data_IF_467148164672
#
_entry.id   IF_467148164672
#
_cell.length_a   1.000
_cell.length_b   1.000
_cell.length_c   1.000
_cell.angle_alpha   90.00
_cell.angle_beta   90.00
_cell.angle_gamma   90.00
#
_symmetry.space_group_name_H-M   'P 1'
#
loop_
_entity.id
_entity.type
_entity.pdbx_description
1 polymer ?
#
# COMPACT_ATOMS: atom_id res chain seq x y z
N UNK A 1 -18.27 -17.70 60.70
CA UNK A 1 -17.56 -16.45 59.93
C UNK A 1 -16.58 -17.53 58.99
N UNK A 2 -16.37 -18.65 58.21
CA UNK A 2 -15.21 -19.41 57.66
C UNK A 2 -15.86 -19.60 56.10
N UNK A 3 -17.09 -19.77 55.98
CA UNK A 3 -18.04 -19.63 54.81
C UNK A 3 -18.22 -18.78 53.93
N UNK A 4 -18.00 -17.47 54.68
CA UNK A 4 -18.10 -15.74 53.34
C UNK A 4 -17.03 -15.64 52.69
N UNK A 5 -15.52 -16.10 53.77
CA UNK A 5 -14.13 -16.55 52.85
C UNK A 5 -13.83 -17.09 51.78
N UNK A 6 -14.57 -18.13 51.94
CA UNK A 6 -14.43 -19.14 50.64
C UNK A 6 -14.92 -19.14 49.59
N UNK A 7 -16.57 -18.07 49.66
CA UNK A 7 -16.96 -17.54 48.39
C UNK A 7 -16.98 -16.56 47.67
N UNK A 8 -16.04 -15.81 48.91
CA UNK A 8 -15.05 -14.18 48.02
C UNK A 8 -14.24 -14.87 47.48
N UNK A 9 -13.19 -15.65 47.64
CA UNK A 9 -12.29 -16.30 47.41
C UNK A 9 -12.47 -16.58 45.55
N UNK A 10 -13.17 -17.48 45.88
CA UNK A 10 -14.06 -18.57 44.58
C UNK A 10 -14.48 -17.21 43.73
N UNK A 11 -15.07 -16.20 43.82
CA UNK A 11 -15.61 -15.54 43.07
C UNK A 11 -14.59 -14.82 42.24
N UNK A 12 -13.59 -13.83 43.39
CA UNK A 12 -12.39 -13.03 42.80
C UNK A 12 -11.27 -14.11 41.66
N UNK A 13 -10.84 -15.68 42.31
CA UNK A 13 -10.56 -16.45 41.41
C UNK A 13 -10.88 -16.62 39.99
N UNK A 14 -12.69 -16.71 39.95
CA UNK A 14 -13.32 -16.89 38.80
C UNK A 14 -13.36 -15.56 38.08
N UNK A 15 -13.08 -14.38 38.71
CA UNK A 15 -13.30 -13.28 37.80
C UNK A 15 -11.34 -12.81 37.35
N UNK A 16 -10.59 -13.55 37.88
CA UNK A 16 -9.99 -12.82 37.79
C UNK A 16 -9.49 -14.56 36.47
N UNK A 17 -9.57 -15.28 36.57
CA UNK A 17 -9.54 -16.31 35.49
C UNK A 17 -10.13 -16.26 34.26
N UNK A 18 -11.64 -15.30 34.43
CA UNK A 18 -12.02 -15.08 32.68
C UNK A 18 -11.49 -13.56 32.47
N UNK A 19 -10.76 -12.80 33.25
CA UNK A 19 -10.25 -11.54 32.59
C UNK A 19 -8.72 -12.09 32.15
N UNK A 20 -8.45 -13.15 32.60
CA UNK A 20 -6.72 -14.19 32.12
C UNK A 20 -6.94 -14.42 30.47
N UNK A 21 -8.04 -15.24 30.65
CA UNK A 21 -8.80 -16.12 29.52
C UNK A 21 -8.88 -14.94 28.48
N UNK A 22 -9.44 -14.18 28.66
CA UNK A 22 -10.25 -13.12 27.42
C UNK A 22 -8.76 -12.29 27.04
N UNK A 23 -8.07 -12.07 28.34
CA UNK A 23 -6.30 -11.66 27.08
C UNK A 23 -5.63 -12.65 26.33
N UNK A 24 -5.61 -13.75 26.69
CA UNK A 24 -5.03 -14.96 25.72
C UNK A 24 -5.84 -15.30 24.58
N UNK A 25 -7.09 -15.18 24.53
CA UNK A 25 -7.74 -15.24 23.28
C UNK A 25 -7.98 -14.24 22.53
N UNK A 26 -7.35 -13.41 22.60
CA UNK A 26 -6.74 -12.13 21.67
C UNK A 26 -5.93 -12.70 20.62
N UNK A 27 -6.11 -13.44 19.89
CA UNK A 27 -5.36 -14.07 18.90
C UNK A 27 -3.63 -13.05 18.59
N UNK A 28 -3.00 -13.76 19.35
CA UNK A 28 -1.22 -12.47 19.01
C UNK A 28 -1.12 -12.57 17.23
N UNK A 29 -2.59 -12.38 16.66
CA UNK A 29 -2.22 -12.40 14.90
C UNK A 29 -2.25 -10.83 14.84
N UNK A 30 -3.02 -10.02 15.68
CA UNK A 30 -3.27 -8.65 15.42
C UNK A 30 -2.37 -7.70 14.78
N UNK A 31 -0.79 -8.36 15.63
CA UNK A 31 0.22 -7.59 15.15
C UNK A 31 1.10 -8.09 14.01
N UNK A 32 0.59 -9.20 13.18
CA UNK A 32 1.16 -9.58 11.49
C UNK A 32 0.29 -8.05 11.06
N UNK A 33 0.33 -6.62 10.86
CA UNK A 33 0.10 -5.47 10.11
C UNK A 33 0.91 -5.74 8.66
N UNK A 34 1.06 -6.89 8.03
CA UNK A 34 1.70 -7.23 6.71
C UNK A 34 1.09 -6.35 5.66
N UNK A 35 1.83 -5.46 5.02
CA UNK A 35 1.20 -4.54 4.27
C UNK A 35 0.68 -5.55 2.59
N UNK A 36 -0.25 -5.84 2.17
CA UNK A 36 -0.98 -6.32 0.83
C UNK A 36 -1.53 -5.23 0.40
N UNK A 37 -1.47 -6.39 -1.37
CA UNK A 37 -2.56 -5.26 -1.69
C UNK A 37 -3.80 -6.12 -2.50
N UNK A 38 -4.77 -5.57 -2.26
CA UNK A 38 -6.29 -5.82 -2.83
C UNK A 38 -7.23 -4.96 -3.92
N UNK A 39 -7.39 -6.03 -4.56
CA UNK A 39 -7.67 -4.98 -5.65
C UNK A 39 -9.62 -5.10 -5.62
N UNK A 40 -9.84 -3.61 -5.45
CA UNK A 40 -11.40 -2.93 -5.17
C UNK A 40 -12.53 -3.77 -6.65
N UNK A 41 -11.89 -4.16 -7.89
CA UNK A 41 -12.84 -4.43 -8.57
C UNK A 41 -13.30 -3.36 -9.83
N UNK A 42 -12.71 -2.03 -8.66
CA UNK A 42 -13.71 -1.04 -9.67
C UNK A 42 -11.95 0.02 -10.81
N UNK A 43 -11.01 -0.62 -10.65
CA UNK A 43 -10.12 -0.22 -11.20
C UNK A 43 -9.39 0.08 -10.04
N UNK A 44 -9.35 0.05 -8.78
CA UNK A 44 -8.65 0.49 -8.05
C UNK A 44 -7.90 -0.63 -7.09
N UNK A 45 -6.62 -0.53 -6.83
CA UNK A 45 -5.86 -1.88 -5.78
C UNK A 45 -5.90 -0.59 -5.06
N UNK A 46 -5.87 -1.05 -3.43
CA UNK A 46 -5.92 -0.49 -2.12
C UNK A 46 -4.53 -1.68 -1.38
N UNK A 47 -3.35 -0.68 -1.03
CA UNK A 47 -2.38 -0.99 -0.47
C UNK A 47 -2.72 -1.08 1.15
N UNK A 48 -3.41 -2.06 1.57
CA UNK A 48 -3.34 -2.85 3.31
C UNK A 48 -2.04 -2.49 4.04
N UNK A 49 -2.71 -1.72 5.12
CA UNK A 49 -1.69 -1.24 6.34
C UNK A 49 -1.01 -0.39 5.64
N UNK A 50 -0.63 0.21 4.70
CA UNK A 50 -0.14 1.85 4.29
C UNK A 50 -1.56 3.03 4.12
N UNK A 51 -2.31 2.29 3.93
CA UNK A 51 -4.02 3.21 3.45
C UNK A 51 -3.79 3.97 2.67
N UNK A 52 -2.94 3.12 1.36
CA UNK A 52 -2.78 4.01 -0.44
C UNK A 52 -4.27 3.49 -1.37
N UNK A 53 -4.63 4.19 -2.05
CA UNK A 53 -4.55 3.30 -3.35
C UNK A 53 -3.83 3.70 -4.35
N UNK A 54 -4.47 2.97 -5.69
CA UNK A 54 -3.19 3.34 -6.41
C UNK A 54 -4.59 2.82 -8.03
N UNK A 55 -4.27 3.70 -8.91
CA UNK A 55 -5.26 2.79 -10.16
C UNK A 55 -4.28 1.51 -10.67
N UNK A 56 -5.43 0.69 -11.14
CA UNK A 56 -5.00 -0.32 -11.53
C UNK A 56 -4.26 -0.43 -12.67
N UNK A 57 -5.38 0.54 -14.02
CA UNK A 57 -4.46 0.58 -15.04
C UNK A 57 -3.81 1.58 -15.23
N UNK A 58 -2.44 1.93 -15.96
CA UNK A 58 -1.59 3.29 -15.86
C UNK A 58 -2.44 3.73 -17.20
N UNK A 59 -1.78 4.89 -17.48
CA UNK A 59 -1.86 5.94 -18.31
C UNK A 59 -1.30 5.64 -19.91
N UNK A 60 -1.48 6.42 -21.24
CA UNK A 60 -0.62 6.01 -22.24
C UNK A 60 0.80 6.66 -21.94
N UNK A 61 1.80 6.33 -22.26
CA UNK A 61 3.12 6.86 -22.39
C UNK A 61 2.93 8.57 -22.77
N UNK A 62 3.17 9.65 -21.72
CA UNK A 62 3.16 10.88 -21.90
C UNK A 62 4.64 11.54 -21.96
N UNK A 63 5.27 12.46 -22.97
CA UNK A 63 6.23 13.22 -22.82
C UNK A 63 5.83 14.69 -22.43
N UNK A 64 5.06 15.10 -22.80
CA UNK A 64 4.23 16.84 -22.26
C UNK A 64 4.05 16.40 -20.66
N UNK A 65 4.75 17.26 -19.82
CA UNK A 65 4.11 17.56 -18.64
C UNK A 65 2.26 18.19 -18.39
N UNK A 66 2.16 19.13 -19.20
CA UNK A 66 0.67 19.57 -19.83
C UNK A 66 -0.07 18.14 -19.76
N UNK A 67 0.44 17.47 -21.18
CA UNK A 67 -0.72 15.73 -20.80
C UNK A 67 -0.64 15.21 -19.64
N UNK A 68 0.24 15.35 -18.19
CA UNK A 68 -0.02 14.85 -17.35
C UNK A 68 -0.98 15.68 -16.33
N UNK A 69 -0.85 16.74 -16.31
CA UNK A 69 -1.89 17.40 -15.23
C UNK A 69 -3.54 17.33 -15.86
N UNK A 70 -3.43 16.88 -17.52
CA UNK A 70 -4.72 17.05 -18.34
C UNK A 70 -5.53 15.74 -17.93
N UNK A 71 -4.51 14.49 -17.44
CA UNK A 71 -4.73 13.53 -17.15
C UNK A 71 -5.23 12.99 -15.46
N UNK A 72 -4.20 13.93 -15.05
CA UNK A 72 -4.85 13.80 -13.42
C UNK A 72 -6.23 14.93 -13.15
N UNK A 73 -5.94 16.33 -13.68
CA UNK A 73 -7.40 16.97 -13.89
C UNK A 73 -8.70 15.77 -14.53
N UNK A 74 -8.65 15.35 -15.59
CA UNK A 74 -9.37 14.47 -15.73
C UNK A 74 -9.81 13.27 -15.02
N UNK A 75 -8.67 13.02 -14.29
CA UNK A 75 -9.14 11.86 -13.14
C UNK A 75 -9.33 12.57 -12.08
N UNK A 76 -9.29 13.13 -11.30
CA UNK A 76 -10.12 14.19 -10.28
C UNK A 76 -11.05 14.50 -10.43
N UNK A 77 -11.65 14.75 -11.46
CA UNK A 77 -13.13 14.83 -12.05
C UNK A 77 -13.77 13.62 -11.80
N UNK A 78 -13.43 12.73 -11.60
CA UNK A 78 -14.24 11.30 -11.94
C UNK A 78 -14.75 11.15 -10.09
N UNK A 79 -14.70 10.15 -9.68
CA UNK A 79 -14.93 9.28 -8.10
C UNK A 79 -14.28 9.81 -6.87
N UNK A 80 -12.75 10.48 -7.20
CA UNK A 80 -12.26 11.16 -6.52
C UNK A 80 -11.49 12.42 -7.04
N UNK A 81 -10.87 12.56 -6.13
CA UNK A 81 -10.50 14.29 -6.49
C UNK A 81 -9.05 14.47 -5.89
N UNK A 82 -8.07 13.30 -5.46
CA UNK A 82 -7.14 13.54 -4.74
C UNK A 82 -5.85 12.43 -5.24
N UNK A 83 -6.52 12.42 -6.82
CA UNK A 83 -4.90 11.37 -7.54
C UNK A 83 -4.10 12.28 -7.49
N UNK A 84 -2.90 11.75 -7.84
CA UNK A 84 -1.61 12.77 -7.36
C UNK A 84 -0.65 11.91 -8.51
N UNK A 85 0.67 12.48 -8.94
CA UNK A 85 1.99 11.41 -8.75
C UNK A 85 2.12 10.65 -7.36
N UNK A 86 2.83 9.42 -7.68
CA UNK A 86 3.67 8.93 -6.82
C UNK A 86 4.88 9.81 -6.60
N UNK A 87 5.00 9.58 -5.40
CA UNK A 87 6.98 10.00 -4.77
C UNK A 87 7.88 8.45 -5.71
N UNK A 88 9.07 8.97 -6.12
CA UNK A 88 10.18 7.92 -6.11
C UNK A 88 9.80 6.97 -5.44
N UNK A 89 10.07 6.76 -3.85
CA UNK A 89 9.92 6.33 -3.02
C UNK A 89 8.56 5.43 -2.86
N UNK A 90 7.18 6.09 -2.99
CA UNK A 90 5.86 5.31 -3.39
C UNK A 90 6.02 4.18 -4.63
N UNK A 91 6.50 4.47 -5.66
CA UNK A 91 6.18 4.17 -6.69
C UNK A 91 6.95 2.44 -6.05
N UNK A 92 8.63 2.67 -5.72
CA UNK A 92 9.26 1.59 -5.43
C UNK A 92 8.69 0.56 -4.65
N UNK A 93 8.37 1.29 -3.67
CA UNK A 93 7.32 0.27 -2.78
C UNK A 93 6.41 -0.48 -2.84
N UNK A 94 5.50 0.40 -3.84
CA UNK A 94 4.45 -0.30 -4.94
C UNK A 94 4.85 -1.73 -5.43
N UNK A 95 5.99 -1.46 -6.40
CA UNK A 95 6.95 -2.52 -7.25
C UNK A 95 6.85 -3.67 -6.24
N UNK A 96 7.61 -3.41 -5.61
CA UNK A 96 8.16 -4.10 -4.63
C UNK A 96 7.25 -5.55 -3.90
N UNK A 97 5.72 -4.69 -3.94
CA UNK A 97 4.87 -5.61 -3.05
C UNK A 97 4.51 -6.94 -3.97
N UNK A 98 4.55 -6.78 -5.42
CA UNK A 98 4.71 -7.77 -6.28
C UNK A 98 6.12 -8.86 -6.24
N UNK A 99 7.24 -7.70 -6.13
CA UNK A 99 8.46 -8.75 -5.98
C UNK A 99 8.31 -9.54 -5.02
N UNK A 100 7.51 -9.04 -3.69
CA UNK A 100 7.54 -9.77 -2.88
C UNK A 100 5.92 -10.91 -2.30
N UNK A 101 5.80 -10.99 -3.47
CA UNK A 101 4.95 -11.99 -3.41
C UNK A 101 3.25 -11.21 -2.88
N UNK A 102 3.03 -9.95 -2.51
CA UNK A 102 2.40 -9.76 -1.84
C UNK A 102 1.13 -9.00 -2.57
N UNK A 103 1.04 -8.75 -3.78
CA UNK A 103 -0.04 -8.85 -4.44
C UNK A 103 -0.95 -9.91 -4.91
N UNK A 104 -0.98 -11.02 -3.96
CA UNK A 104 -1.94 -12.10 -4.13
C UNK A 104 -1.75 -12.63 -6.18
N UNK A 105 -3.01 -12.66 -6.36
CA UNK A 105 -3.22 -13.12 -7.65
C UNK A 105 -3.35 -11.37 -8.86
N UNK A 106 -3.36 -10.38 -8.13
CA UNK A 106 -3.61 -8.93 -9.39
C UNK A 106 -1.84 -9.10 -10.24
N UNK A 107 -2.59 -9.02 -11.27
CA UNK A 107 -1.48 -9.20 -12.42
C UNK A 107 -1.76 -8.05 -13.36
N UNK A 108 -0.74 -6.88 -12.90
CA UNK A 108 -0.93 -5.44 -13.89
C UNK A 108 0.57 -5.25 -14.50
N UNK A 109 0.58 -4.42 -15.09
CA UNK A 109 1.47 -3.69 -16.15
C UNK A 109 2.24 -2.85 -15.52
N UNK A 110 3.76 -3.64 -15.38
CA UNK A 110 4.46 -2.75 -14.46
C UNK A 110 5.93 -1.87 -15.07
N UNK A 111 6.25 -2.78 -16.11
CA UNK A 111 7.34 -2.47 -17.26
C UNK A 111 7.11 -0.60 -17.12
N UNK A 112 8.47 -0.63 -17.87
CA UNK A 112 8.21 0.98 -18.17
C UNK A 112 8.54 2.39 -17.35
N UNK A 113 8.66 3.30 -18.06
CA UNK A 113 9.09 4.36 -17.09
C UNK A 113 7.76 5.41 -16.62
N UNK A 114 7.40 6.16 -15.91
CA UNK A 114 6.70 6.51 -15.06
C UNK A 114 7.16 7.86 -14.78
N UNK A 115 6.13 8.61 -14.65
CA UNK A 115 5.74 10.44 -14.20
C UNK A 115 5.72 10.22 -12.55
N UNK A 116 6.63 10.98 -11.90
CA UNK A 116 6.80 10.91 -10.46
C UNK A 116 6.58 12.38 -9.96
N UNK A 117 6.12 12.50 -8.83
CA UNK A 117 6.33 13.96 -8.26
C UNK A 117 8.10 13.59 -7.80
N UNK A 118 8.65 14.71 -8.35
CA UNK A 118 10.07 15.29 -7.48
C UNK A 118 9.82 15.96 -6.11
N UNK A 119 11.09 15.47 -4.78
CA UNK A 119 11.10 15.83 -3.71
C UNK A 119 11.34 17.23 -3.78
N UNK A 120 11.80 18.16 -5.14
CA UNK A 120 12.58 19.52 -5.14
C UNK A 120 10.50 20.32 -5.79
N UNK A 121 9.73 19.31 -5.77
CA UNK A 121 8.29 19.85 -6.46
C UNK A 121 8.33 19.86 -8.27
N UNK A 122 9.61 19.11 -8.86
CA UNK A 122 9.58 19.28 -10.11
C UNK A 122 9.24 18.01 -10.03
N UNK A 123 8.33 17.55 -11.35
CA UNK A 123 7.90 16.01 -11.68
C UNK A 123 9.48 15.50 -11.95
N UNK A 124 9.78 13.76 -12.39
CA UNK A 124 10.45 13.23 -12.27
C UNK A 124 10.28 11.98 -13.27
N UNK A 125 10.89 11.65 -14.12
CA UNK A 125 10.50 10.76 -14.96
C UNK A 125 12.02 9.73 -14.97
N UNK A 126 11.09 8.15 -14.35
CA UNK A 126 11.92 7.14 -14.69
C UNK A 126 11.69 5.93 -15.19
N UNK A 127 12.22 4.64 -14.68
CA UNK A 127 11.89 2.94 -14.65
C UNK A 127 12.66 2.68 -13.18
N UNK A 128 12.17 1.59 -13.36
CA UNK A 128 12.32 0.62 -12.02
C UNK A 128 13.13 -0.57 -12.44
N UNK A 129 14.14 -1.08 -12.86
CA UNK A 129 14.68 -2.44 -13.61
C UNK A 129 15.34 -3.38 -12.40
N UNK A 130 15.26 -4.73 -12.71
CA UNK A 130 15.97 -5.42 -11.96
C UNK A 130 17.41 -5.42 -12.06
N UNK A 131 18.26 -5.14 -10.98
CA UNK A 131 19.36 -5.08 -10.55
C UNK A 131 19.94 -6.44 -11.33
N UNK A 132 21.25 -6.03 -11.70
CA UNK A 132 22.47 -7.39 -12.10
C UNK A 132 22.43 -8.41 -10.78
N UNK A 133 22.24 -8.49 -9.45
CA UNK A 133 22.65 -8.97 -8.12
C UNK A 133 21.29 -9.90 -7.96
N UNK A 134 21.95 -10.89 -7.81
CA UNK A 134 20.68 -11.64 -7.04
C UNK A 134 20.31 -11.60 -6.43
N UNK A 135 18.83 -10.79 -6.02
CA UNK A 135 17.76 -10.59 -4.74
C UNK A 135 17.20 -9.39 -5.52
N UNK A 136 15.84 -8.91 -4.49
CA UNK A 136 15.06 -7.77 -5.08
C UNK A 136 15.78 -6.34 -4.90
N UNK A 137 16.46 -6.19 -5.71
CA UNK A 137 17.10 -5.05 -5.96
C UNK A 137 16.73 -4.21 -7.44
N UNK A 138 16.17 -2.83 -7.16
CA UNK A 138 16.20 -2.32 -8.17
C UNK A 138 16.87 -1.52 -8.43
N UNK A 139 17.29 -0.15 -9.99
CA UNK A 139 18.07 0.46 -10.46
C UNK A 139 16.98 1.16 -10.67
N UNK A 140 16.92 2.56 -10.57
CA UNK A 140 16.22 3.79 -11.01
C UNK A 140 17.22 4.47 -12.03
N UNK A 141 16.15 4.45 -13.41
CA UNK A 141 17.30 4.76 -14.50
C UNK A 141 16.31 6.06 -14.89
N UNK A 142 17.10 7.46 -15.09
CA UNK A 142 16.03 8.40 -15.62
C UNK A 142 15.26 7.90 -17.23
N UNK A 143 14.04 8.81 -17.50
CA UNK A 143 13.84 8.56 -19.08
C UNK A 143 13.24 10.14 -19.46
N UNK A 144 13.05 10.26 -20.71
CA UNK A 144 12.41 11.32 -21.10
C UNK A 144 11.02 11.19 -21.63
N UNK A 145 10.61 10.11 -21.29
CA UNK A 145 8.70 9.90 -21.16
C UNK A 145 8.23 8.71 -20.51
N UNK A 146 7.20 8.82 -19.73
CA UNK A 146 7.00 7.62 -19.01
C UNK A 146 5.22 7.52 -19.00
N UNK A 147 4.50 6.73 -18.26
CA UNK A 147 2.83 6.36 -17.91
C UNK A 147 3.00 7.35 -16.32
N UNK A 148 1.25 7.41 -16.01
CA UNK A 148 1.16 8.17 -15.14
C UNK A 148 -0.10 6.81 -14.55
N UNK A 149 0.61 6.34 -12.94
CA UNK A 149 0.06 4.88 -12.53
C UNK A 149 -0.66 6.24 -11.27
N UNK A 150 -1.34 6.78 -10.95
CA UNK A 150 -1.76 7.80 -9.74
C UNK A 150 -1.99 7.21 -8.33
N UNK A 151 -1.31 8.15 -7.38
CA UNK A 151 -1.99 7.54 -6.33
C UNK A 151 -2.98 8.38 -5.66
N UNK A 152 -3.33 7.81 -4.70
CA UNK A 152 -3.92 8.87 -3.64
C UNK A 152 -4.35 7.85 -2.21
N UNK A 153 -4.05 8.92 -1.11
CA UNK A 153 -4.06 8.25 0.59
C UNK A 153 -5.42 7.46 0.64
#
# INVERSE_FOLDING_TARGET
MQRLKSVLKVSVYARAAVLFVLVMMIPLGLLAGGTSLVDRGNGILEEQGRGKMWQAQRSRRMRDFGEVEGYLAKLNSGQFSDWRLPTRQELYDFILLFDLHKSGDISIRLEGAYWLAGDNGQPQIGSWEAGDQCGLSRIYYPGLSGHVRAVRP
#
